data_IF_242793884232
#
_entry.id   IF_242793884232
#
_cell.length_a   1.000
_cell.length_b   1.000
_cell.length_c   1.000
_cell.angle_alpha   90.00
_cell.angle_beta   90.00
_cell.angle_gamma   90.00
#
_symmetry.space_group_name_H-M   'P 1'
#
loop_
_entity.id
_entity.type
_entity.pdbx_description
1 polymer ?
#
# COMPACT_ATOMS: atom_id res chain seq x y z
N UNK A 1 -8.74 1.68 0.77
CA UNK A 1 -7.94 2.35 -1.15
C UNK A 1 -9.12 3.38 -1.81
N UNK A 2 -10.14 2.86 -1.61
CA UNK A 2 -11.54 3.96 -2.08
C UNK A 2 -10.91 5.80 -1.88
N UNK A 3 -10.24 6.00 -0.95
CA UNK A 3 -9.69 6.99 -0.04
C UNK A 3 -9.17 7.68 -1.38
N UNK A 4 -7.66 6.60 -1.69
CA UNK A 4 -6.95 7.11 -2.43
C UNK A 4 -7.46 6.99 -4.20
N UNK A 5 -8.11 6.45 -4.83
CA UNK A 5 -8.62 6.64 -5.69
C UNK A 5 -9.58 7.71 -5.61
N UNK A 6 -9.93 8.22 -4.85
CA UNK A 6 -10.80 9.64 -4.68
C UNK A 6 -9.98 11.10 -4.43
N UNK A 7 -9.15 10.67 -3.83
CA UNK A 7 -8.21 11.64 -2.93
C UNK A 7 -8.82 12.14 -1.63
N UNK A 8 -9.78 11.11 -1.14
CA UNK A 8 -10.33 11.82 -0.09
C UNK A 8 -9.67 11.82 1.41
N UNK A 9 -9.87 12.70 1.85
CA UNK A 9 -9.11 13.76 3.08
C UNK A 9 -8.82 11.92 4.26
N UNK A 10 -7.67 11.95 5.14
CA UNK A 10 -6.86 10.80 5.68
C UNK A 10 -8.10 10.53 7.18
N UNK A 11 -9.31 11.77 7.30
CA UNK A 11 -9.93 12.06 8.67
C UNK A 11 -10.58 10.85 9.51
N UNK A 12 -10.74 9.81 8.39
CA UNK A 12 -11.62 8.75 8.49
C UNK A 12 -10.89 7.59 8.45
N UNK A 13 -10.78 6.16 9.06
CA UNK A 13 -10.52 5.08 8.43
C UNK A 13 -11.05 4.39 7.18
N UNK A 14 -10.82 3.34 6.81
CA UNK A 14 -11.41 3.20 5.28
C UNK A 14 -12.64 3.01 5.57
N UNK A 15 -12.83 2.41 6.55
CA UNK A 15 -14.93 1.31 6.75
C UNK A 15 -15.81 2.57 6.01
N UNK A 16 -15.95 3.47 6.74
CA UNK A 16 -16.89 4.80 6.37
C UNK A 16 -16.87 4.69 5.09
N UNK A 17 -15.77 5.16 4.15
CA UNK A 17 -15.72 5.38 2.61
C UNK A 17 -15.90 3.92 1.70
N UNK A 18 -15.97 2.51 2.54
CA UNK A 18 -16.66 1.29 2.02
C UNK A 18 -17.63 1.47 1.98
N UNK A 19 -18.78 1.84 3.45
CA UNK A 19 -19.38 1.58 3.28
C UNK A 19 -20.29 2.44 2.76
N UNK A 20 -20.21 3.74 2.75
CA UNK A 20 -20.51 4.69 1.82
C UNK A 20 -20.78 4.35 0.08
N UNK A 21 -19.35 3.96 -0.60
CA UNK A 21 -19.61 3.37 -1.87
C UNK A 21 -20.17 1.92 -1.79
N UNK A 22 -20.25 0.97 -1.22
CA UNK A 22 -21.36 -0.11 -1.59
C UNK A 22 -23.07 0.25 -1.09
N UNK A 23 -23.39 1.39 -0.25
CA UNK A 23 -24.42 1.81 -0.43
C UNK A 23 -25.07 2.39 -1.14
N UNK A 24 -23.97 3.50 -2.30
CA UNK A 24 -24.63 4.19 -3.48
C UNK A 24 -24.53 3.43 -4.12
N UNK A 25 -23.47 2.16 -4.53
CA UNK A 25 -23.59 1.34 -5.90
C UNK A 25 -24.77 0.76 -5.64
N UNK A 26 -25.28 -0.20 -4.25
CA UNK A 26 -26.32 -1.03 -3.86
C UNK A 26 -27.84 -0.11 -4.55
N UNK A 27 -27.81 0.83 -4.03
CA UNK A 27 -28.79 2.04 -3.81
C UNK A 27 -29.04 1.92 -5.70
N UNK A 28 -28.07 2.75 -6.28
CA UNK A 28 -27.96 2.69 -7.81
C UNK A 28 -28.94 1.54 -8.45
N UNK A 29 -27.91 0.17 -7.65
CA UNK A 29 -28.25 -0.75 -8.29
C UNK A 29 -30.14 -1.27 -8.13
N UNK A 30 -30.47 -0.94 -7.09
CA UNK A 30 -31.70 -1.01 -6.78
C UNK A 30 -32.30 -0.10 -7.43
N UNK A 31 -32.55 1.11 -7.78
CA UNK A 31 -33.11 1.72 -8.78
C UNK A 31 -33.08 2.02 -10.28
N UNK A 32 -31.86 1.59 -10.62
CA UNK A 32 -32.04 1.41 -12.14
C UNK A 32 -31.64 0.36 -12.97
N UNK A 33 -32.09 -0.53 -12.30
CA UNK A 33 -31.93 -2.59 -12.33
C UNK A 33 -31.60 -2.42 -13.92
N UNK A 34 -30.56 -2.20 -14.23
CA UNK A 34 -29.88 -2.57 -15.12
C UNK A 34 -28.81 -3.80 -15.34
N UNK A 35 -28.22 -4.02 -16.95
CA UNK A 35 -27.15 -5.02 -16.65
C UNK A 35 -25.63 -4.31 -16.30
N UNK A 36 -25.63 -3.09 -16.36
CA UNK A 36 -24.47 -2.57 -15.85
C UNK A 36 -24.36 -1.98 -14.66
N UNK A 37 -25.25 -1.85 -13.88
CA UNK A 37 -25.74 -1.70 -12.55
C UNK A 37 -25.33 -3.15 -11.83
N UNK A 38 -26.02 -3.77 -12.14
CA UNK A 38 -25.76 -5.59 -11.69
C UNK A 38 -23.91 -5.77 -11.64
N UNK A 39 -23.44 -5.61 -12.91
CA UNK A 39 -22.07 -5.86 -13.02
C UNK A 39 -21.55 -4.59 -11.96
N UNK A 40 -21.96 -3.38 -11.37
CA UNK A 40 -21.02 -2.56 -10.93
C UNK A 40 -21.44 -3.11 -9.33
N UNK A 41 -22.18 -3.69 -9.20
CA UNK A 41 -22.90 -4.26 -7.77
C UNK A 41 -21.89 -5.59 -7.70
N UNK A 42 -22.17 -6.53 -8.46
CA UNK A 42 -21.41 -8.13 -8.12
C UNK A 42 -19.56 -7.55 -8.03
N UNK A 43 -18.98 -6.51 -9.17
CA UNK A 43 -17.37 -6.64 -9.34
C UNK A 43 -17.16 -5.60 -8.09
N UNK A 44 -17.96 -4.48 -7.65
CA UNK A 44 -17.70 -3.83 -6.39
C UNK A 44 -17.77 -4.34 -4.59
N UNK A 45 -18.90 -5.17 -4.94
CA UNK A 45 -19.65 -5.60 -3.22
C UNK A 45 -19.13 -6.68 -3.50
N UNK A 46 -19.84 -7.83 -4.67
CA UNK A 46 -19.94 -8.93 -4.65
C UNK A 46 -18.38 -9.84 -4.51
N UNK A 47 -17.25 -9.12 -5.35
CA UNK A 47 -16.39 -9.84 -5.52
C UNK A 47 -15.48 -9.69 -4.12
N UNK A 48 -15.29 -8.46 -3.46
CA UNK A 48 -14.23 -8.68 -2.47
C UNK A 48 -14.99 -9.48 -1.26
N UNK A 49 -16.58 -9.48 -1.32
CA UNK A 49 -17.18 -10.53 -0.42
C UNK A 49 -16.84 -12.11 -0.55
N UNK A 50 -16.77 -12.31 -1.97
CA UNK A 50 -16.57 -13.50 -2.58
C UNK A 50 -14.39 -13.69 -1.73
N UNK A 51 -13.98 -13.19 -2.27
CA UNK A 51 -12.29 -12.88 -2.04
C UNK A 51 -12.61 -12.78 -0.20
N UNK A 52 -13.11 -12.42 0.83
CA UNK A 52 -13.09 -12.51 2.10
C UNK A 52 -13.82 -14.09 2.66
N UNK A 53 -14.71 -14.48 2.07
CA UNK A 53 -15.33 -15.75 2.17
C UNK A 53 -14.78 -16.85 1.90
N UNK A 54 -13.55 -16.88 1.11
CA UNK A 54 -12.82 -17.64 0.62
C UNK A 54 -11.44 -17.37 1.16
N UNK A 55 -11.44 -16.52 2.26
CA UNK A 55 -10.27 -16.80 3.13
C UNK A 55 -9.05 -16.80 2.32
N UNK A 56 -8.99 -16.17 0.84
CA UNK A 56 -7.69 -15.44 0.25
C UNK A 56 -6.49 -14.97 1.26
N UNK A 57 -5.30 -15.21 0.94
CA UNK A 57 -3.97 -14.70 1.36
C UNK A 57 -4.38 -13.53 0.97
N UNK A 58 -3.34 -12.22 1.24
CA UNK A 58 -2.85 -10.86 1.26
C UNK A 58 -4.08 -9.68 0.75
N UNK A 59 -4.86 -10.10 2.18
CA UNK A 59 -6.17 -9.25 1.16
C UNK A 59 -6.05 -7.52 2.12
N UNK A 60 -4.87 -7.91 2.95
CA UNK A 60 -4.57 -6.29 3.22
C UNK A 60 -3.99 -5.77 2.37
N UNK A 61 -3.57 -6.25 0.82
CA UNK A 61 -2.90 -5.18 0.18
C UNK A 61 -4.49 -4.38 -0.76
N UNK A 62 -4.08 -3.26 -1.10
CA UNK A 62 -4.96 -2.74 -1.78
C UNK A 62 -5.07 -3.20 -3.45
N UNK A 63 -3.90 -3.88 -3.83
CA UNK A 63 -3.84 -4.11 -5.51
C UNK A 63 -4.71 -5.43 -5.76
N UNK A 64 -4.99 -5.74 -4.80
CA UNK A 64 -5.99 -7.05 -4.96
C UNK A 64 -7.27 -6.62 -5.03
N UNK A 65 -7.61 -5.38 -5.43
CA UNK A 65 -8.89 -4.89 -5.51
C UNK A 65 -9.17 -4.08 -6.66
N UNK A 66 -8.03 -4.00 -7.39
CA UNK A 66 -7.93 -3.25 -8.70
C UNK A 66 -9.16 -3.30 -9.74
N UNK A 67 -9.44 -4.53 -9.92
CA UNK A 67 -10.63 -4.75 -10.56
C UNK A 67 -11.96 -4.12 -9.83
N UNK A 68 -12.03 -4.36 -8.76
CA UNK A 68 -13.70 -3.43 -7.92
C UNK A 68 -13.31 -1.80 -7.73
N UNK A 69 -11.55 -1.48 -7.95
CA UNK A 69 -11.42 0.19 -7.90
C UNK A 69 -11.68 0.47 -9.13
N UNK A 70 -11.44 -0.44 -9.88
CA UNK A 70 -11.77 0.42 -11.48
C UNK A 70 -12.94 0.24 -11.66
N UNK A 71 -13.57 -0.70 -11.56
CA UNK A 71 -15.25 -0.92 -11.34
C UNK A 71 -15.76 0.33 -10.81
N UNK A 72 -15.40 0.43 -9.96
CA UNK A 72 -16.23 1.69 -8.77
C UNK A 72 -15.80 2.95 -9.55
N UNK A 73 -14.80 3.78 -10.60
CA UNK A 73 -14.23 4.86 -11.42
C UNK A 73 -15.54 4.84 -12.31
N UNK A 74 -15.47 3.31 -12.87
CA UNK A 74 -16.30 3.90 -14.55
C UNK A 74 -17.39 3.92 -13.66
N UNK A 75 -18.37 3.42 -12.62
CA UNK A 75 -19.27 3.88 -11.37
C UNK A 75 -19.77 4.87 -11.78
N UNK A 76 -18.68 5.91 -11.00
CA UNK A 76 -18.28 7.54 -10.12
C UNK A 76 -18.68 8.36 -11.96
N UNK A 77 -17.60 8.07 -13.02
CA UNK A 77 -17.92 8.33 -14.23
C UNK A 77 -19.02 8.38 -14.57
N UNK A 78 -20.09 7.32 -14.66
CA UNK A 78 -21.64 6.91 -15.49
C UNK A 78 -22.50 8.03 -14.27
N UNK A 79 -21.99 8.13 -13.05
CA UNK A 79 -23.00 8.61 -12.27
C UNK A 79 -22.84 10.32 -12.15
N UNK A 80 -22.00 10.80 -12.30
CA UNK A 80 -21.24 11.82 -12.84
C UNK A 80 -21.76 12.51 -14.32
N UNK A 81 -22.12 11.47 -15.19
CA UNK A 81 -23.18 12.30 -16.38
C UNK A 81 -24.13 12.17 -16.66
N UNK A 82 -24.99 10.82 -15.66
CA UNK A 82 -25.87 11.34 -15.27
C UNK A 82 -26.74 12.20 -14.79
N UNK A 83 -25.67 12.94 -13.32
CA UNK A 83 -25.97 14.06 -12.91
C UNK A 83 -25.10 15.43 -13.97
N UNK A 84 -25.00 15.54 -14.54
CA UNK A 84 -24.42 16.23 -15.88
C UNK A 84 -25.94 16.45 -16.97
N UNK A 85 -26.19 15.14 -17.29
CA UNK A 85 -27.32 15.32 -18.39
C UNK A 85 -28.99 15.95 -17.49
N UNK A 86 -28.59 16.03 -15.72
CA UNK A 86 -29.65 16.65 -15.01
C UNK A 86 -29.75 18.12 -15.01
N UNK A 87 -30.90 18.51 -14.37
CA UNK A 87 -30.88 19.80 -14.44
C UNK A 87 -30.99 20.49 -12.66
N UNK A 88 -30.56 21.45 -12.77
CA UNK A 88 -30.81 21.86 -11.13
C UNK A 88 -29.74 21.47 -10.10
N UNK A 89 -29.35 21.43 -9.00
CA UNK A 89 -28.29 20.77 -7.80
C UNK A 89 -27.90 19.69 -8.18
N UNK A 90 -28.21 18.84 -9.13
CA UNK A 90 -27.73 17.50 -9.35
C UNK A 90 -26.72 18.14 -10.40
N UNK A 91 -26.84 18.56 -11.41
CA UNK A 91 -25.89 18.95 -12.34
C UNK A 91 -24.53 19.81 -11.48
N UNK A 92 -25.05 20.50 -10.73
CA UNK A 92 -23.71 21.71 -10.11
C UNK A 92 -23.14 20.40 -9.28
N UNK A 93 -23.47 19.58 -8.66
CA UNK A 93 -23.04 18.78 -7.93
C UNK A 93 -21.94 18.15 -8.50
N UNK A 94 -22.65 17.02 -10.26
CA UNK A 94 -21.87 16.87 -10.57
C UNK A 94 -20.80 17.12 -11.31
N UNK A 95 -20.35 18.66 -11.36
CA UNK A 95 -19.53 19.14 -12.10
C UNK A 95 -18.52 19.74 -10.98
N UNK A 96 -18.98 19.77 -9.73
CA UNK A 96 -18.06 19.71 -8.81
C UNK A 96 -17.65 18.28 -8.46
N UNK A 97 -18.16 17.30 -8.52
CA UNK A 97 -17.11 16.03 -8.27
C UNK A 97 -15.83 15.99 -9.20
N UNK A 98 -15.52 16.00 -10.72
CA UNK A 98 -14.38 15.51 -10.82
C UNK A 98 -13.24 16.82 -9.89
N UNK A 99 -13.59 18.45 -9.85
CA UNK A 99 -12.85 19.06 -9.68
C UNK A 99 -12.27 18.42 -8.06
N UNK A 100 -13.21 18.14 -7.46
CA UNK A 100 -12.84 17.49 -5.75
C UNK A 100 -11.88 16.52 -6.04
N UNK A 101 -12.16 15.63 -6.82
CA UNK A 101 -11.32 14.16 -6.83
C UNK A 101 -10.37 14.47 -7.59
N UNK A 102 -9.71 15.49 -8.37
CA UNK A 102 -8.35 16.04 -9.32
C UNK A 102 -8.03 16.71 -7.87
N UNK A 103 -8.36 17.44 -6.75
CA UNK A 103 -7.89 18.21 -6.21
C UNK A 103 -6.87 17.33 -4.89
N UNK A 104 -8.00 16.55 -4.80
CA UNK A 104 -7.24 15.25 -3.45
C UNK A 104 -6.25 14.47 -4.32
N UNK A 105 -6.18 14.26 -5.47
CA UNK A 105 -5.68 13.47 -6.03
C UNK A 105 -4.39 13.79 -6.17
N UNK A 106 -4.07 15.31 -6.69
CA UNK A 106 -2.68 15.74 -6.36
C UNK A 106 -2.15 16.19 -4.96
N UNK A 107 -3.12 16.33 -3.63
CA UNK A 107 -2.29 16.09 -2.67
C UNK A 107 -2.19 14.48 -2.29
N UNK A 108 -2.49 13.10 -2.69
CA UNK A 108 -2.09 12.46 -2.59
C UNK A 108 -0.11 11.93 -3.78
N UNK A 109 -0.71 12.66 -5.12
CA UNK A 109 0.67 13.12 -5.48
C UNK A 109 1.56 13.75 -4.93
N UNK A 110 1.56 14.23 -4.04
CA UNK A 110 2.69 15.59 -3.61
C UNK A 110 3.06 14.63 -2.79
N UNK A 111 2.32 13.85 -1.93
CA UNK A 111 2.94 12.58 -0.76
C UNK A 111 3.34 11.72 -1.54
N UNK A 112 3.00 11.13 -2.88
CA UNK A 112 3.43 9.81 -3.62
C UNK A 112 5.32 11.05 -3.90
N UNK A 113 5.76 11.50 -4.47
CA UNK A 113 6.54 12.22 -5.07
C UNK A 113 7.94 12.59 -3.29
N UNK A 114 7.10 12.79 -2.33
CA UNK A 114 7.78 12.69 -0.71
C UNK A 114 8.01 11.58 -0.55
N UNK A 115 7.29 10.60 -0.31
CA UNK A 115 7.96 8.95 0.21
C UNK A 115 7.39 7.86 -0.81
N UNK A 116 7.65 8.58 -2.00
CA UNK A 116 8.01 7.26 -3.15
C UNK A 116 7.64 5.75 -2.67
N UNK A 117 7.96 4.64 -3.29
CA UNK A 117 7.23 3.45 -3.02
C UNK A 117 8.22 2.97 -1.50
N UNK A 118 9.03 3.47 -0.58
CA UNK A 118 9.92 3.38 0.44
C UNK A 118 11.54 3.44 0.22
N UNK A 119 11.91 4.60 -0.55
CA UNK A 119 12.65 5.11 -0.73
C UNK A 119 14.21 3.90 -0.53
N UNK A 120 13.82 2.80 -1.82
CA UNK A 120 14.70 1.40 -1.46
C UNK A 120 16.02 1.73 -1.65
N UNK A 121 16.22 2.37 -3.21
CA UNK A 121 17.82 2.63 -3.33
C UNK A 121 18.27 3.30 -2.03
N UNK A 122 17.97 4.05 -1.08
CA UNK A 122 18.50 4.87 -0.39
C UNK A 122 18.78 4.05 1.18
N UNK A 123 17.99 3.55 1.30
CA UNK A 123 17.98 2.26 2.41
C UNK A 123 18.65 1.07 1.97
N UNK A 124 19.24 0.71 1.03
CA UNK A 124 20.34 -0.13 0.61
C UNK A 124 21.40 0.59 -0.09
N UNK A 125 21.80 1.63 0.18
CA UNK A 125 22.91 2.57 -0.20
C UNK A 125 23.14 2.83 1.28
N UNK A 126 22.42 3.23 2.81
CA UNK A 126 23.01 3.27 3.14
C UNK A 126 23.38 2.07 3.66
N UNK A 127 22.90 0.42 4.12
CA UNK A 127 23.18 -0.61 4.39
C UNK A 127 24.55 -0.78 3.74
N UNK A 128 25.20 -0.46 2.04
CA UNK A 128 25.85 -1.49 2.08
C UNK A 128 27.33 -0.04 1.83
N UNK A 129 27.31 0.94 2.32
CA UNK A 129 27.92 2.32 2.02
C UNK A 129 29.00 1.73 2.90
N UNK A 130 29.50 1.15 3.60
CA UNK A 130 30.76 0.31 3.97
C UNK A 130 30.89 -0.85 3.54
N UNK A 131 30.87 -1.17 2.31
CA UNK A 131 30.89 -2.45 1.65
C UNK A 131 30.26 -3.61 1.44
N UNK A 132 30.26 -4.91 0.98
CA UNK A 132 29.46 -6.05 0.98
C UNK A 132 28.88 -6.26 2.76
N UNK A 133 27.82 -6.07 2.43
CA UNK A 133 26.68 -5.78 4.01
C UNK A 133 25.55 -7.14 4.14
N UNK A 134 25.87 -8.07 5.31
CA UNK A 134 24.76 -9.38 5.49
C UNK A 134 23.79 -8.70 6.26
N UNK A 135 22.28 -9.31 5.19
CA UNK A 135 20.82 -8.71 6.17
C UNK A 135 20.20 -9.90 6.32
N UNK A 136 19.32 -9.60 7.22
CA UNK A 136 18.20 -10.85 7.64
C UNK A 136 16.98 -9.70 7.48
N UNK A 137 15.76 -10.59 7.02
CA UNK A 137 14.45 -10.06 6.68
C UNK A 137 13.15 -10.86 7.17
N UNK A 138 12.21 -10.23 7.61
CA UNK A 138 10.85 -11.03 7.58
C UNK A 138 10.16 -11.15 6.94
N UNK A 139 10.66 -10.77 5.09
CA UNK A 139 9.91 -10.95 4.08
C UNK A 139 11.12 -11.38 3.25
N UNK A 140 11.96 -12.42 3.39
CA UNK A 140 13.12 -12.96 2.60
C UNK A 140 13.43 -13.03 1.10
N UNK A 141 12.22 -13.16 0.38
CA UNK A 141 11.49 -13.46 -1.26
C UNK A 141 11.81 -12.03 -1.89
N UNK A 142 10.73 -11.50 -0.99
CA UNK A 142 10.45 -10.08 -1.66
C UNK A 142 11.53 -9.34 -1.34
N UNK A 143 12.14 -9.15 0.13
CA UNK A 143 12.99 -8.36 0.32
C UNK A 143 14.30 -8.72 -0.55
N UNK A 144 14.66 -9.35 -0.37
CA UNK A 144 16.20 -10.13 -1.65
C UNK A 144 15.72 -9.44 -2.75
N UNK A 145 14.79 -9.58 -3.47
CA UNK A 145 14.88 -9.20 -5.04
C UNK A 145 14.78 -7.53 -5.10
N UNK A 146 14.31 -7.00 -4.01
CA UNK A 146 14.29 -5.34 -4.42
C UNK A 146 15.88 -4.89 -3.99
N UNK A 147 16.59 -5.57 -2.68
CA UNK A 147 18.15 -5.11 -2.18
C UNK A 147 18.85 -5.62 -3.58
N UNK A 148 18.55 -7.12 -4.12
CA UNK A 148 19.76 -7.50 -5.18
C UNK A 148 19.63 -6.08 -5.99
N UNK A 149 18.69 -6.02 -6.73
CA UNK A 149 18.36 -5.19 -7.86
C UNK A 149 18.51 -3.71 -7.42
N UNK A 150 18.46 -3.37 -6.33
CA UNK A 150 19.38 -1.84 -6.31
C UNK A 150 20.76 -2.06 -5.38
N UNK A 151 21.34 -2.96 -4.97
CA UNK A 151 22.79 -3.05 -4.98
C UNK A 151 23.61 -3.40 -6.17
N UNK A 152 22.79 -4.18 -6.82
CA UNK A 152 23.44 -4.23 -8.39
C UNK A 152 23.83 -3.22 -8.91
N UNK A 153 22.56 -2.10 -8.90
CA UNK A 153 22.78 -0.76 -9.74
C UNK A 153 23.59 0.03 -9.16
N UNK A 154 24.14 -0.37 -8.12
CA UNK A 154 25.11 0.69 -7.51
C UNK A 154 26.35 -0.04 -7.41
N UNK A 155 26.68 -1.04 -8.45
CA UNK A 155 27.74 -1.75 -8.13
C UNK A 155 28.38 -2.41 -6.58
N UNK A 156 27.30 -2.70 -5.80
CA UNK A 156 27.52 -3.35 -4.93
C UNK A 156 27.05 -4.58 -4.45
N UNK A 157 27.18 -5.37 -3.32
CA UNK A 157 26.84 -6.25 -3.14
C UNK A 157 26.21 -6.19 -1.53
N UNK A 158 25.11 -7.17 -1.19
CA UNK A 158 24.66 -7.49 -0.17
C UNK A 158 23.87 -8.85 -0.44
N UNK A 159 24.21 -9.73 0.94
CA UNK A 159 24.15 -11.01 1.27
C UNK A 159 22.61 -11.03 2.23
N UNK A 160 21.24 -12.11 1.68
CA UNK A 160 20.71 -12.65 2.45
C UNK A 160 21.42 -13.18 3.71
N UNK A 161 21.10 -13.04 4.80
CA UNK A 161 21.19 -14.10 5.49
C UNK A 161 19.69 -14.80 6.18
N UNK A 162 19.43 -16.17 6.00
CA UNK A 162 18.02 -16.56 6.04
C UNK A 162 18.01 -16.69 7.70
N UNK A 163 16.54 -16.71 8.22
CA UNK A 163 16.59 -16.52 9.88
C UNK A 163 17.04 -17.82 10.28
N UNK A 164 16.97 -19.32 9.77
CA UNK A 164 17.31 -20.03 10.59
C UNK A 164 19.37 -19.95 10.50
N UNK A 165 19.85 -19.36 10.06
CA UNK A 165 21.32 -18.96 10.07
C UNK A 165 21.40 -17.64 10.83
N UNK A 166 20.30 -16.79 11.25
CA UNK A 166 20.75 -15.57 12.15
C UNK A 166 21.79 -15.70 13.16
N UNK A 167 21.68 -16.42 13.96
CA UNK A 167 22.68 -16.37 15.25
C UNK A 167 23.68 -16.91 15.02
N UNK A 168 24.21 -17.73 13.88
CA UNK A 168 25.70 -18.19 13.31
C UNK A 168 26.15 -17.40 11.85
N UNK A 169 25.44 -17.08 11.75
CA UNK A 169 26.53 -15.99 10.36
C UNK A 169 26.09 -14.21 10.79
N UNK A 170 25.34 -14.23 12.06
CA UNK A 170 25.10 -13.20 12.67
C UNK A 170 25.02 -11.31 11.37
N UNK A 171 23.90 -11.45 10.99
CA UNK A 171 23.26 -10.12 10.17
C UNK A 171 23.88 -9.13 10.30
N UNK A 172 24.83 -8.07 9.87
CA UNK A 172 25.10 -6.84 9.96
C UNK A 172 24.11 -6.24 10.04
N UNK A 173 22.70 -6.30 9.37
CA UNK A 173 21.51 -5.76 9.34
C UNK A 173 20.27 -6.24 9.61
N UNK A 174 19.48 -5.75 9.85
CA UNK A 174 17.92 -6.47 9.28
C UNK A 174 17.00 -5.57 9.06
N UNK A 175 16.10 -6.06 7.88
CA UNK A 175 15.21 -5.05 7.31
C UNK A 175 13.81 -5.75 7.30
N UNK A 176 13.03 -5.08 8.26
CA UNK A 176 11.71 -5.30 9.18
C UNK A 176 10.63 -4.75 7.94
N UNK A 177 9.60 -5.04 7.16
CA UNK A 177 8.78 -4.71 6.28
C UNK A 177 7.50 -4.48 7.06
N UNK A 178 6.55 -3.44 7.10
CA UNK A 178 5.85 -3.38 7.88
C UNK A 178 5.40 -1.83 8.47
N UNK A 179 4.38 -1.34 9.30
CA UNK A 179 4.22 -0.42 9.47
C UNK A 179 5.60 0.41 10.76
N UNK A 180 6.13 1.29 9.80
CA UNK A 180 7.01 2.14 11.18
C UNK A 180 6.53 2.48 12.20
N UNK A 181 5.50 3.46 12.30
CA UNK A 181 5.56 3.76 13.64
C UNK A 181 4.88 2.38 14.84
N UNK A 182 4.74 1.59 14.22
CA UNK A 182 4.36 0.37 15.45
C UNK A 182 5.51 -0.56 15.49
N UNK A 183 7.27 -0.26 14.89
CA UNK A 183 8.13 -1.25 15.22
C UNK A 183 8.92 -0.28 16.04
N UNK A 184 9.52 -0.99 17.05
CA UNK A 184 9.78 -0.89 17.85
C UNK A 184 11.65 -0.04 18.09
N UNK A 185 12.20 0.76 18.38
CA UNK A 185 13.49 1.88 18.34
C UNK A 185 14.44 0.38 18.16
N UNK A 186 14.31 -0.18 19.31
CA UNK A 186 15.19 -1.52 19.93
C UNK A 186 14.53 -3.13 19.10
N UNK A 187 15.51 -4.20 18.87
CA UNK A 187 14.63 -5.33 18.52
C UNK A 187 15.59 -6.26 18.77
N UNK A 188 15.15 -7.17 19.34
CA UNK A 188 15.69 -8.76 19.42
C UNK A 188 15.53 -9.73 18.97
N UNK A 189 15.62 -10.09 17.49
CA UNK A 189 14.99 -10.76 16.49
C UNK A 189 15.03 -11.91 17.09
N UNK A 190 16.17 -12.54 17.31
CA UNK A 190 16.39 -13.94 18.35
C UNK A 190 16.82 -14.16 19.44
N UNK A 191 15.82 -14.27 20.60
CA UNK A 191 16.03 -14.47 22.38
C UNK A 191 16.87 -16.03 21.98
N UNK A 192 17.44 -16.74 21.42
CA UNK A 192 18.75 -17.49 21.48
C UNK A 192 20.11 -17.26 21.41
N UNK A 193 20.36 -15.69 20.75
CA UNK A 193 21.53 -15.79 20.43
C UNK A 193 21.80 -14.39 20.55
N UNK A 194 21.06 -13.92 21.51
CA UNK A 194 21.06 -12.51 22.01
C UNK A 194 21.40 -11.17 21.16
N UNK A 195 20.99 -11.08 19.74
CA UNK A 195 21.49 -10.49 19.10
C UNK A 195 20.42 -9.00 19.04
N UNK A 196 20.85 -8.24 19.31
CA UNK A 196 20.66 -6.52 19.34
C UNK A 196 20.74 -5.42 18.31
N UNK A 197 19.57 -5.40 17.78
CA UNK A 197 19.56 -4.11 16.56
C UNK A 197 19.05 -3.21 17.35
N UNK A 198 19.62 -1.99 17.00
CA UNK A 198 19.26 -0.35 16.85
C UNK A 198 18.75 0.09 15.48
N UNK A 199 17.65 0.52 15.12
CA UNK A 199 16.79 1.70 13.87
C UNK A 199 17.96 2.35 13.73
N UNK A 200 18.59 2.30 12.52
CA UNK A 200 19.21 3.17 11.68
C UNK A 200 18.43 4.48 11.01
N UNK A 201 17.64 3.31 10.01
CA UNK A 201 16.64 4.28 9.42
C UNK A 201 15.07 3.73 9.34
N UNK A 202 14.35 4.49 8.31
CA UNK A 202 13.21 4.18 8.34
C UNK A 202 12.28 5.05 6.87
N UNK A 203 11.54 4.43 5.88
CA UNK A 203 11.19 4.52 4.90
C UNK A 203 9.76 4.48 5.05
N UNK A 204 8.87 5.24 4.52
CA UNK A 204 7.52 5.08 4.16
C UNK A 204 7.36 4.50 2.96
N UNK A 205 6.22 4.54 2.40
CA UNK A 205 5.84 4.39 1.30
C UNK A 205 4.32 4.94 0.79
N UNK A 206 3.86 5.42 0.35
CA UNK A 206 2.87 6.23 -0.32
C UNK A 206 1.96 5.46 -2.05
N UNK A 207 0.62 5.24 -1.69
CA UNK A 207 0.02 4.67 -2.40
C UNK A 207 -0.42 2.92 -2.54
N UNK A 208 -0.74 2.89 -3.76
CA UNK A 208 -1.30 1.02 -4.13
C UNK A 208 0.23 0.22 -4.18
N UNK A 209 0.94 0.88 -4.12
CA UNK A 209 2.40 -0.23 -4.48
C UNK A 209 3.92 1.12 -3.93
N UNK A 210 4.30 -0.30 -2.70
CA UNK A 210 5.72 -0.01 -2.46
C UNK A 210 5.65 -0.87 -0.74
N UNK A 211 6.74 -0.91 -0.05
CA UNK A 211 6.95 -1.53 1.25
C UNK A 211 7.61 -0.03 2.14
N UNK A 212 6.94 -0.08 3.13
CA UNK A 212 7.56 0.81 4.20
C UNK A 212 8.67 -0.63 4.91
N UNK A 213 10.10 0.13 5.26
CA UNK A 213 10.85 -0.65 5.39
C UNK A 213 11.34 0.25 6.71
N UNK A 214 11.91 -0.61 7.56
CA UNK A 214 12.63 -0.14 9.08
C UNK A 214 14.04 -0.67 8.52
N UNK A 215 14.99 -0.16 8.54
CA UNK A 215 16.31 -0.41 8.59
C UNK A 215 17.04 -0.78 10.23
N UNK A 216 17.49 -1.85 11.04
CA UNK A 216 18.36 -1.79 12.19
C UNK A 216 19.69 -2.18 11.55
N UNK A 217 20.83 -1.42 12.44
CA UNK A 217 21.98 -1.73 12.34
C UNK A 217 22.16 -3.00 13.39
N UNK A 218 22.55 -3.72 13.79
CA UNK A 218 23.51 -4.73 14.70
C UNK A 218 23.82 -4.17 15.74
N UNK A 219 23.81 -3.75 16.83
CA UNK A 219 24.39 -3.61 18.59
C UNK A 219 25.40 -4.17 19.10
N UNK A 220 27.01 -4.43 18.99
CA UNK A 220 27.72 -5.31 18.72
C UNK A 220 28.49 -4.05 19.79
#
# INVERSE_FOLDING_TARGET
MIRSLFGLPPWFGDGPYIVAACGLVGLSAGVWRGRRASLYAIGIIGLPLLMAAAHLPNLEFPRYFIISGTLLLLWAGEMIGRGLDARGTARLLAMGAPAIVVSGSISSLLQFYQYGRGSYAAMVDEMTRSRAATYASNSDFRTAMVVDYFAARMDRRALLVPDDRLCTERAAWLILEGDVEKQAEHVEPAVACALAYERADASRHWGFSGLSWTLYRRQD
#
